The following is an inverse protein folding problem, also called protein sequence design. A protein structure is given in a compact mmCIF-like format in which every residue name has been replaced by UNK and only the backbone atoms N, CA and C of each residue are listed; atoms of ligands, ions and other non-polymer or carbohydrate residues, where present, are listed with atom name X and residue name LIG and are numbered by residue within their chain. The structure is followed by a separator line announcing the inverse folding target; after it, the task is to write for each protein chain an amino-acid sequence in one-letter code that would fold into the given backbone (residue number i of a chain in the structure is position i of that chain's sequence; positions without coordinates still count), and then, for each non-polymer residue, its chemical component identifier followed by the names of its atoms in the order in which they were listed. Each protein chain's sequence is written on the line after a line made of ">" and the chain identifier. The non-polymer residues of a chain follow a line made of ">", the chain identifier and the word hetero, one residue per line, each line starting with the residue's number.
data_IF_466188233902
#
_entry.id   IF_466188233902
#
_cell.length_a   1.000
_cell.length_b   1.000
_cell.length_c   1.000
_cell.angle_alpha   90.00
_cell.angle_beta   90.00
_cell.angle_gamma   90.00
#
_symmetry.space_group_name_H-M   'P 1'
#
loop_
_entity.id
_entity.type
_entity.pdbx_description
1 polymer ?
#
# COMPACT_ATOMS: atom_id res chain seq x y z
N UNK A 1 5.83 31.32 9.25
CA UNK A 1 7.38 30.63 10.02
C UNK A 1 6.41 29.78 11.64
N UNK A 2 5.89 29.90 12.04
CA UNK A 2 5.34 28.82 13.31
C UNK A 2 5.29 27.34 12.11
N UNK A 3 4.86 27.51 11.15
CA UNK A 3 4.27 25.84 10.97
C UNK A 3 5.65 24.51 10.64
N UNK A 4 6.85 25.19 10.56
CA UNK A 4 8.19 23.95 11.26
C UNK A 4 8.02 23.84 12.29
N UNK A 5 8.24 25.01 13.33
CA UNK A 5 8.28 24.78 14.68
C UNK A 5 7.12 23.16 15.50
N UNK A 6 5.91 23.58 14.72
CA UNK A 6 4.97 23.06 15.09
C UNK A 6 4.98 20.94 14.54
N UNK A 7 5.77 21.17 13.70
CA UNK A 7 6.05 19.80 12.72
C UNK A 7 7.44 19.58 14.17
N UNK A 8 8.34 19.84 14.72
CA UNK A 8 9.17 19.72 14.81
C UNK A 8 8.83 19.32 16.30
N UNK A 9 8.08 19.93 17.53
CA UNK A 9 7.34 19.61 18.01
C UNK A 9 6.91 18.14 18.24
N UNK A 10 6.28 18.41 16.89
CA UNK A 10 5.36 16.49 17.12
C UNK A 10 6.64 15.39 16.43
N UNK A 11 7.24 15.90 15.58
CA UNK A 11 8.53 14.97 15.50
C UNK A 11 9.66 14.60 16.56
N UNK A 12 9.89 15.70 17.63
CA UNK A 12 10.40 15.51 19.08
C UNK A 12 9.80 14.65 19.65
N UNK A 13 8.68 14.60 19.51
CA UNK A 13 7.20 13.83 20.82
C UNK A 13 6.49 14.79 21.73
N UNK A 14 6.87 16.61 21.78
CA UNK A 14 6.51 17.17 22.61
C UNK A 14 5.57 17.66 22.43
N UNK A 15 5.03 17.24 21.28
CA UNK A 15 3.04 17.28 20.96
C UNK A 15 2.76 16.37 20.44
N UNK A 16 1.50 15.86 20.08
CA UNK A 16 0.39 14.97 19.78
C UNK A 16 0.52 15.00 18.20
N UNK A 17 1.11 14.06 17.37
CA UNK A 17 0.67 13.93 16.00
C UNK A 17 1.01 12.67 15.60
N UNK A 18 1.25 12.41 14.10
CA UNK A 18 1.54 11.58 13.58
C UNK A 18 3.37 12.21 13.04
N UNK A 19 4.02 11.82 13.90
CA UNK A 19 5.75 12.06 13.05
C UNK A 19 5.79 11.88 11.66
N UNK A 20 6.85 13.70 10.39
CA UNK A 20 7.08 12.98 9.38
C UNK A 20 7.27 11.52 9.25
N UNK A 21 8.04 11.21 9.45
CA UNK A 21 8.60 9.76 9.64
C UNK A 21 7.20 8.82 9.41
N UNK A 22 6.49 8.41 10.52
CA UNK A 22 5.34 7.92 10.41
C UNK A 22 4.24 7.96 9.05
N UNK A 23 3.68 9.60 8.68
CA UNK A 23 3.29 9.74 7.51
C UNK A 23 4.00 9.06 6.31
N UNK A 24 5.57 9.20 6.27
CA UNK A 24 6.02 8.54 4.84
C UNK A 24 6.22 7.52 4.92
N UNK A 25 6.19 6.63 5.86
CA UNK A 25 5.78 4.85 5.93
C UNK A 25 4.50 4.57 5.87
N UNK A 26 3.53 5.55 6.12
CA UNK A 26 2.40 5.10 5.78
C UNK A 26 1.93 4.95 4.21
N UNK A 27 2.70 6.45 4.13
CA UNK A 27 2.13 6.83 2.64
C UNK A 27 2.95 5.39 1.40
N UNK A 28 3.96 4.53 2.11
CA UNK A 28 4.83 3.69 1.42
C UNK A 28 4.01 2.30 1.55
N UNK A 29 3.58 2.36 2.80
CA UNK A 29 2.58 0.93 2.87
C UNK A 29 1.55 0.95 2.34
N UNK A 30 0.60 2.33 1.55
CA UNK A 30 -0.60 2.58 1.30
C UNK A 30 0.11 2.35 -0.50
N UNK A 31 1.12 2.76 -1.26
CA UNK A 31 1.90 2.10 -2.06
C UNK A 31 1.91 0.74 -2.50
N UNK A 32 2.45 -0.09 -1.23
CA UNK A 32 2.62 -1.49 -1.47
C UNK A 32 1.48 -2.19 -1.59
N UNK A 33 0.34 -1.78 -0.75
CA UNK A 33 -0.96 -2.42 -0.69
C UNK A 33 -1.58 -2.33 -2.06
N UNK A 34 -1.58 -0.99 -2.44
CA UNK A 34 -1.96 -1.32 -3.92
C UNK A 34 -1.09 -2.04 -4.69
N UNK A 35 -0.21 -1.57 -4.96
CA UNK A 35 0.40 -2.80 -5.61
C UNK A 35 -0.15 -4.61 -5.62
N UNK A 36 0.52 -4.83 -4.54
CA UNK A 36 0.06 -6.24 -3.87
C UNK A 36 -1.61 -6.60 -4.69
N UNK A 37 -2.59 -5.34 -4.31
CA UNK A 37 -3.80 -6.00 -4.63
C UNK A 37 -3.96 -5.80 -6.19
N UNK A 38 -3.30 -5.15 -6.94
CA UNK A 38 -3.24 -5.17 -8.48
C UNK A 38 -2.19 -6.56 -9.04
N UNK A 39 -1.27 -7.01 -7.92
CA UNK A 39 -0.97 -8.31 -8.59
C UNK A 39 -1.52 -9.28 -7.90
N UNK A 40 -2.36 -9.96 -6.52
CA UNK A 40 -3.39 -10.29 -6.55
C UNK A 40 -4.33 -10.50 -7.69
N UNK A 41 -4.85 -9.19 -8.35
CA UNK A 41 -5.97 -9.98 -9.07
C UNK A 41 -5.81 -10.26 -10.23
N UNK A 42 -4.59 -9.68 -10.63
CA UNK A 42 -3.61 -10.30 -12.17
C UNK A 42 -3.88 -12.25 -12.01
N UNK A 43 -3.18 -12.61 -11.02
CA UNK A 43 -2.83 -14.06 -10.52
C UNK A 43 -4.18 -15.07 -10.22
N UNK A 44 -5.63 -14.12 -9.87
CA UNK A 44 -6.72 -14.68 -9.44
C UNK A 44 -7.46 -14.78 -11.44
N UNK A 45 -6.98 -13.97 -12.09
CA UNK A 45 -7.54 -14.47 -13.15
C UNK A 45 -6.78 -14.93 -13.74
N UNK A 46 -5.65 -15.21 -14.13
CA UNK A 46 -4.63 -16.02 -14.13
C UNK A 46 -4.95 -17.24 -14.14
N UNK A 47 -4.92 -17.69 -12.58
CA UNK A 47 -5.65 -18.86 -11.98
C UNK A 47 -7.02 -19.31 -12.94
N UNK A 48 -8.16 -18.74 -12.64
CA UNK A 48 -9.30 -18.50 -13.45
C UNK A 48 -8.93 -19.17 -14.49
N UNK A 49 -8.19 -18.66 -15.59
CA UNK A 49 -7.84 -18.76 -16.75
C UNK A 49 -7.48 -19.94 -17.09
N UNK A 50 -6.53 -20.59 -16.62
CA UNK A 50 -5.82 -22.02 -16.31
C UNK A 50 -6.58 -23.02 -15.78
N UNK A 51 -7.23 -22.67 -14.42
CA UNK A 51 -8.59 -23.93 -14.52
C UNK A 51 -9.82 -23.84 -15.54
N UNK A 52 -9.91 -22.93 -16.17
CA UNK A 52 -10.78 -23.00 -17.31
C UNK A 52 -10.16 -24.32 -18.14
N UNK A 53 -9.09 -23.77 -18.94
CA UNK A 53 -8.44 -24.84 -19.94
C UNK A 53 -8.19 -25.83 -19.22
N UNK A 54 -7.92 -25.90 -17.88
CA UNK A 54 -7.75 -27.53 -18.01
C UNK A 54 -9.21 -28.24 -17.74
N UNK A 55 -10.48 -27.75 -17.33
CA UNK A 55 -11.92 -28.40 -17.36
C UNK A 55 -12.42 -28.36 -19.69
N UNK A 56 -11.72 -27.55 -20.00
CA UNK A 56 -12.14 -27.83 -21.36
C UNK A 56 -10.71 -28.21 -22.41
N UNK A 57 -10.27 -29.25 -22.48
CA UNK A 57 -9.36 -29.46 -23.20
C UNK A 57 -9.25 -29.42 -24.71
N UNK A 58 -10.39 -28.87 -25.26
CA UNK A 58 -10.71 -29.16 -26.68
C UNK A 58 -11.02 -27.85 -27.23
N UNK A 59 -10.82 -26.53 -26.52
CA UNK A 59 -11.26 -25.52 -27.32
C UNK A 59 -10.04 -24.40 -27.83
#
# INVERSE_FOLDING_TARGET
>A
MLGWVKREEVDSGEREGMTTSERERLKALEREVKELRRANEILKLASAFFAQAELDPAA
#
